data_IF_251271442890
#
_entry.id   IF_251271442890
#
_cell.length_a   1.000
_cell.length_b   1.000
_cell.length_c   1.000
_cell.angle_alpha   90.00
_cell.angle_beta   90.00
_cell.angle_gamma   90.00
#
_symmetry.space_group_name_H-M   'P 1'
#
loop_
_entity.id
_entity.type
_entity.pdbx_description
1 polymer ?
#
# COMPACT_ATOMS: atom_id res chain seq x y z
N UNK A 1 46.24 -13.97 -11.02
CA UNK A 1 45.31 -14.41 -11.49
C UNK A 1 43.96 -13.54 -11.77
N UNK A 2 43.04 -13.18 -12.27
CA UNK A 2 42.32 -12.14 -12.79
C UNK A 2 41.26 -12.19 -11.06
N UNK A 3 40.92 -11.41 -10.38
CA UNK A 3 39.35 -11.89 -9.66
C UNK A 3 38.19 -12.53 -10.74
N UNK A 4 37.45 -13.95 -9.89
CA UNK A 4 36.68 -14.31 -10.60
C UNK A 4 35.34 -12.88 -10.54
N UNK A 5 34.91 -12.45 -11.65
CA UNK A 5 34.14 -11.62 -11.17
C UNK A 5 33.06 -12.19 -10.93
N UNK A 6 32.60 -11.96 -8.99
CA UNK A 6 31.38 -12.31 -8.46
C UNK A 6 30.02 -12.27 -9.38
N UNK A 7 29.76 -12.99 -9.87
CA UNK A 7 27.68 -12.97 -10.43
C UNK A 7 27.28 -12.18 -9.34
N UNK A 8 26.96 -10.67 -10.18
CA UNK A 8 25.58 -9.60 -9.29
C UNK A 8 24.63 -10.29 -8.38
N UNK A 9 24.22 -10.45 -7.27
CA UNK A 9 22.83 -11.31 -6.93
C UNK A 9 21.76 -9.97 -7.40
N UNK A 10 21.14 -10.63 -8.35
CA UNK A 10 20.36 -9.66 -9.15
C UNK A 10 18.98 -10.23 -8.30
N UNK A 11 18.30 -9.05 -7.37
CA UNK A 11 17.53 -8.66 -6.82
C UNK A 11 16.10 -8.02 -8.04
N UNK A 12 14.21 -8.75 -7.35
CA UNK A 12 14.04 -7.44 -8.30
C UNK A 12 13.45 -6.63 -7.13
N UNK A 13 12.52 -6.11 -7.52
CA UNK A 13 11.89 -4.91 -6.17
C UNK A 13 10.60 -4.14 -6.55
N UNK A 14 9.27 -4.65 -5.64
CA UNK A 14 8.48 -4.04 -5.92
C UNK A 14 8.24 -2.92 -4.62
N UNK A 15 7.22 -2.04 -5.57
CA UNK A 15 6.87 -0.66 -4.56
C UNK A 15 5.65 -0.40 -4.71
N UNK A 16 4.56 -0.91 -3.79
CA UNK A 16 3.05 -0.65 -3.38
C UNK A 16 3.03 1.04 -2.85
N UNK A 17 2.18 1.35 -3.21
CA UNK A 17 2.38 3.47 -3.42
C UNK A 17 0.33 2.97 -2.91
N UNK A 18 0.11 3.80 -1.96
CA UNK A 18 -1.00 4.63 -1.93
C UNK A 18 -0.54 6.30 -2.35
N UNK A 19 -1.39 6.65 -2.60
CA UNK A 19 -1.17 8.24 -3.09
C UNK A 19 -1.68 9.57 -2.13
N UNK A 20 -3.13 8.87 -1.12
CA UNK A 20 -3.64 9.75 -0.24
C UNK A 20 -2.78 9.50 1.25
N UNK A 21 -2.68 10.54 1.56
CA UNK A 21 -1.48 10.45 2.80
C UNK A 21 -0.48 9.66 2.80
N UNK A 22 -0.05 9.67 1.55
CA UNK A 22 1.54 9.11 0.99
C UNK A 22 2.10 10.17 0.20
N UNK A 23 1.62 10.59 -0.63
CA UNK A 23 1.97 12.05 -1.41
C UNK A 23 1.07 13.49 -1.37
N UNK A 24 0.30 13.43 -0.12
CA UNK A 24 -0.65 14.58 0.43
C UNK A 24 -0.71 14.38 1.80
N UNK A 25 -0.58 15.86 2.40
CA UNK A 25 -0.81 15.73 3.60
C UNK A 25 -2.58 15.34 3.72
N UNK A 26 -3.05 14.92 4.36
CA UNK A 26 -4.47 14.38 4.91
C UNK A 26 -4.90 14.04 6.57
N UNK A 27 -5.61 15.09 6.78
CA UNK A 27 -5.96 15.10 8.37
C UNK A 27 -7.43 14.63 8.11
N UNK A 28 -7.45 13.82 9.24
CA UNK A 28 -8.71 13.24 9.75
C UNK A 28 -10.05 13.95 9.80
N UNK A 29 -10.81 14.00 9.74
CA UNK A 29 -12.85 14.65 10.13
C UNK A 29 -13.17 13.42 10.47
N UNK A 30 -14.32 13.65 11.82
CA UNK A 30 -14.95 12.80 11.96
C UNK A 30 -16.32 12.95 11.00
N UNK A 31 -16.35 13.48 10.77
CA UNK A 31 -17.40 14.17 9.16
C UNK A 31 -17.72 13.53 8.48
N UNK A 32 -15.78 12.92 8.05
CA UNK A 32 -16.18 12.11 6.56
C UNK A 32 -14.98 11.88 5.82
N UNK A 33 -14.37 11.80 4.43
CA UNK A 33 -13.19 12.33 4.21
C UNK A 33 -12.02 13.16 4.75
N UNK A 34 -10.77 12.89 4.49
CA UNK A 34 -9.78 13.61 5.28
C UNK A 34 -9.45 14.60 4.20
N UNK A 35 -9.50 15.69 6.03
CA UNK A 35 -9.21 17.22 5.29
C UNK A 35 -7.38 16.93 4.43
N UNK A 36 -7.62 17.43 3.53
CA UNK A 36 -6.34 17.37 2.73
C UNK A 36 -5.86 19.13 3.04
N UNK A 37 -4.52 19.01 3.08
CA UNK A 37 -3.52 20.43 3.43
C UNK A 37 -3.28 20.99 1.86
N UNK A 38 -3.92 21.55 1.49
CA UNK A 38 -3.90 22.45 0.49
C UNK A 38 -3.75 23.57 0.78
N UNK A 39 -2.82 24.48 0.23
CA UNK A 39 -2.97 26.09 0.11
C UNK A 39 -4.00 26.91 0.30
N UNK A 40 -5.67 26.65 -0.50
CA UNK A 40 -6.25 27.58 -0.41
C UNK A 40 -6.93 27.19 1.00
N UNK A 41 -6.94 25.73 1.80
CA UNK A 41 -7.54 25.48 2.70
C UNK A 41 -6.90 26.22 3.73
N UNK A 42 -5.82 26.31 3.83
CA UNK A 42 -4.90 27.16 5.06
C UNK A 42 -4.78 28.53 5.20
N UNK A 43 -4.72 28.87 3.40
CA UNK A 43 -4.98 30.57 3.56
C UNK A 43 -6.36 30.76 4.12
N UNK A 44 -7.71 30.05 4.06
CA UNK A 44 -8.82 30.14 4.33
C UNK A 44 -9.00 30.35 5.89
N UNK A 45 -8.67 29.14 6.44
CA UNK A 45 -8.39 28.83 8.28
C UNK A 45 -7.89 30.20 8.72
N UNK A 46 -6.45 30.77 7.80
CA UNK A 46 -5.95 31.89 8.22
C UNK A 46 -7.17 33.56 8.53
N UNK A 47 -8.01 33.33 7.31
CA UNK A 47 -8.92 34.49 7.29
C UNK A 47 -9.96 34.37 8.27
N UNK A 48 -10.48 33.28 8.50
CA UNK A 48 -11.52 32.76 9.04
C UNK A 48 -10.96 32.71 11.05
N UNK A 49 -9.92 32.57 11.09
CA UNK A 49 -9.18 32.48 12.45
C UNK A 49 -8.98 33.91 12.97
N UNK A 50 -8.49 35.02 11.74
CA UNK A 50 -8.27 36.36 11.57
C UNK A 50 -9.73 37.02 12.25
N UNK A 51 -11.09 37.21 12.17
CA UNK A 51 -11.99 37.46 12.41
C UNK A 51 -12.95 36.75 13.61
N UNK A 52 -11.97 35.75 14.20
CA UNK A 52 -12.70 34.97 15.62
C UNK A 52 -13.83 33.87 15.23
N UNK A 53 -13.44 33.43 13.87
CA UNK A 53 -14.67 32.81 13.50
C UNK A 53 -15.34 31.60 14.67
N UNK A 54 -16.27 31.89 14.83
CA UNK A 54 -17.30 30.59 15.88
C UNK A 54 -18.58 30.01 15.35
N UNK A 55 -18.30 29.56 14.20
CA UNK A 55 -19.29 28.70 13.26
C UNK A 55 -19.15 27.31 13.60
N UNK A 56 -20.23 26.65 12.82
CA UNK A 56 -20.18 25.06 13.03
C UNK A 56 -18.34 24.43 12.41
N UNK A 57 -17.83 25.17 11.57
CA UNK A 57 -16.81 25.08 11.26
C UNK A 57 -15.23 25.40 11.86
N UNK A 58 -15.53 25.74 13.01
CA UNK A 58 -14.41 26.37 14.27
C UNK A 58 -13.17 25.58 14.32
N UNK A 59 -13.57 24.30 14.86
CA UNK A 59 -12.64 22.83 14.87
C UNK A 59 -12.14 22.78 13.70
N UNK A 60 -12.57 22.84 12.48
CA UNK A 60 -12.12 22.61 11.20
C UNK A 60 -10.95 23.28 10.71
N UNK A 61 -11.56 24.67 11.07
CA UNK A 61 -10.03 26.41 10.77
C UNK A 61 -8.83 25.88 11.83
N UNK A 62 -9.48 25.67 13.56
CA UNK A 62 -8.30 25.57 14.27
C UNK A 62 -7.69 23.86 13.83
N UNK A 63 -7.59 22.95 13.88
CA UNK A 63 -7.18 21.87 13.18
C UNK A 63 -6.24 21.74 11.90
N UNK A 64 -7.23 22.59 11.09
CA UNK A 64 -5.75 23.04 9.42
C UNK A 64 -4.74 24.29 10.17
N UNK A 65 -5.14 25.06 11.19
CA UNK A 65 -3.92 25.95 11.71
C UNK A 65 -3.15 25.01 12.31
N UNK A 66 -3.20 24.48 13.44
CA UNK A 66 -2.69 23.22 14.61
C UNK A 66 -1.69 22.35 13.64
N UNK A 67 -2.45 21.94 12.47
CA UNK A 67 -1.10 20.95 11.26
C UNK A 67 -0.27 21.82 10.66
N UNK A 68 -0.79 23.08 10.08
CA UNK A 68 -0.20 23.75 9.10
C UNK A 68 1.05 24.40 9.63
N UNK A 69 1.07 25.04 10.85
CA UNK A 69 2.03 25.57 12.19
C UNK A 69 2.78 24.36 12.27
N UNK A 70 2.68 23.03 12.87
CA UNK A 70 3.19 22.39 12.86
C UNK A 70 4.46 22.10 12.67
N UNK A 71 6.38 22.68 13.16
CA UNK A 71 7.23 21.98 12.77
C UNK A 71 7.25 20.31 12.64
N UNK A 72 7.67 19.74 11.95
CA UNK A 72 8.12 18.67 11.43
C UNK A 72 9.33 18.21 12.01
N UNK A 73 9.25 17.29 13.25
CA UNK A 73 10.48 16.86 13.34
C UNK A 73 11.53 15.55 13.01
N UNK A 74 12.77 15.57 13.51
CA UNK A 74 13.54 14.66 13.62
C UNK A 74 13.87 14.16 11.65
N UNK A 75 14.92 14.75 11.78
CA UNK A 75 15.27 14.60 10.05
C UNK A 75 15.36 15.71 8.53
N UNK A 76 14.00 16.29 8.74
CA UNK A 76 13.62 17.44 8.22
C UNK A 76 14.60 18.19 8.54
N UNK A 77 15.06 19.44 7.65
CA UNK A 77 15.58 20.36 8.14
C UNK A 77 15.26 21.86 8.88
N UNK A 78 15.70 22.39 9.33
CA UNK A 78 15.58 23.35 10.17
C UNK A 78 14.62 24.48 9.72
N UNK A 79 13.04 24.45 11.31
CA UNK A 79 12.05 25.37 10.44
C UNK A 79 10.93 24.42 9.41
N UNK A 80 11.09 23.70 9.56
CA UNK A 80 10.22 22.99 8.04
C UNK A 80 8.68 22.48 8.48
N UNK A 81 7.71 22.67 8.42
CA UNK A 81 6.27 22.62 8.84
C UNK A 81 5.28 21.86 7.93
N UNK A 82 5.07 21.52 8.40
CA UNK A 82 3.37 20.81 7.44
C UNK A 82 3.33 21.62 6.30
N UNK A 83 2.95 23.11 6.40
CA UNK A 83 2.45 23.82 5.49
C UNK A 83 3.39 23.58 4.28
N UNK A 84 4.86 23.79 4.53
CA UNK A 84 5.63 23.36 3.05
C UNK A 84 5.65 22.09 2.48
N UNK A 85 4.83 21.21 3.16
CA UNK A 85 4.66 20.19 2.04
C UNK A 85 2.93 19.99 1.45
N UNK A 86 2.20 21.25 2.12
CA UNK A 86 1.04 21.24 1.44
C UNK A 86 1.40 20.98 -0.04
N UNK A 87 -0.41 21.13 -0.68
CA UNK A 87 -0.33 20.72 -1.98
C UNK A 87 -0.42 21.72 -2.86
N UNK A 88 0.13 22.31 -3.88
CA UNK A 88 0.11 23.80 -4.54
C UNK A 88 -1.16 23.89 -5.36
N UNK A 89 -2.01 24.98 -4.93
CA UNK A 89 -3.25 25.75 -5.64
C UNK A 89 -4.05 24.29 -5.84
N UNK A 90 -4.84 24.74 -7.08
CA UNK A 90 -5.69 23.39 -7.79
C UNK A 90 -4.62 22.63 -8.44
N UNK A 91 -3.59 21.82 -8.07
CA UNK A 91 -2.88 21.08 -8.82
C UNK A 91 -2.86 19.60 -8.34
N UNK A 92 -4.43 19.14 -8.35
CA UNK A 92 -4.50 17.49 -8.66
C UNK A 92 -4.03 16.85 -7.31
N UNK A 93 -3.97 17.39 -6.20
CA UNK A 93 -4.23 16.77 -4.78
C UNK A 93 -2.96 16.19 -4.20
N UNK A 94 -1.19 16.98 -5.20
CA UNK A 94 -0.19 16.68 -4.83
C UNK A 94 0.64 17.58 -4.07
N UNK A 95 1.70 16.67 -3.44
CA UNK A 95 2.90 17.43 -2.79
C UNK A 95 4.15 17.68 -3.50
N UNK A 96 4.89 18.16 -4.10
CA UNK A 96 6.14 18.38 -5.14
C UNK A 96 7.60 17.61 -4.28
N UNK A 97 7.44 17.96 -3.38
CA UNK A 97 8.55 17.49 -2.61
C UNK A 97 8.22 16.00 -1.83
N UNK A 98 7.56 15.74 -1.78
CA UNK A 98 6.75 14.14 -1.75
C UNK A 98 6.58 13.27 -2.91
N UNK A 99 6.51 13.89 -4.10
CA UNK A 99 6.18 13.13 -5.51
C UNK A 99 8.19 13.34 -5.66
N UNK A 100 8.63 14.40 -5.05
CA UNK A 100 10.47 13.75 -5.26
C UNK A 100 11.37 13.09 -5.00
N UNK A 101 10.10 13.01 -3.29
CA UNK A 101 11.08 11.71 -2.12
C UNK A 101 10.83 10.48 -2.71
N UNK A 102 9.28 10.44 -3.38
CA UNK A 102 8.69 8.90 -4.20
C UNK A 102 10.10 8.68 -5.41
N UNK A 103 10.12 9.46 -6.27
CA UNK A 103 11.23 9.30 -7.32
C UNK A 103 12.64 9.08 -6.70
N UNK A 104 12.97 9.52 -5.71
CA UNK A 104 14.35 9.31 -5.15
C UNK A 104 14.27 7.46 -4.65
N UNK A 105 13.32 6.99 -4.06
CA UNK A 105 13.12 5.28 -3.76
C UNK A 105 12.53 4.99 -5.30
N UNK A 106 12.20 5.46 -6.12
CA UNK A 106 12.10 4.25 -6.79
C UNK A 106 13.20 3.92 -8.46
N UNK A 107 14.03 5.36 -8.08
CA UNK A 107 15.61 5.12 -8.73
C UNK A 107 16.27 4.64 -7.35
N UNK A 108 16.45 4.51 -6.39
CA UNK A 108 17.30 3.95 -5.42
C UNK A 108 17.19 2.50 -5.12
N UNK A 109 15.97 1.78 -5.67
CA UNK A 109 15.80 0.98 -5.90
C UNK A 109 16.02 -0.12 -6.90
N UNK A 110 16.90 0.92 -8.34
CA UNK A 110 17.63 0.07 -8.99
C UNK A 110 16.54 -0.23 -10.26
N UNK A 111 17.44 -0.78 -11.58
CA UNK A 111 16.43 -0.78 -12.96
C UNK A 111 15.40 -2.15 -13.07
N UNK A 112 15.42 -3.01 -11.65
CA UNK A 112 14.79 -4.28 -11.64
C UNK A 112 13.43 -3.97 -10.69
N UNK A 113 12.69 -2.40 -10.40
CA UNK A 113 12.12 -2.09 -10.17
C UNK A 113 10.26 -1.98 -10.75
N UNK A 114 9.02 -2.61 -10.00
CA UNK A 114 7.99 -2.41 -10.66
C UNK A 114 7.11 -1.55 -9.28
N UNK A 115 6.45 -0.50 -10.12
CA UNK A 115 5.73 0.37 -8.99
C UNK A 115 4.34 0.02 -9.39
N UNK A 116 3.87 0.14 -7.82
CA UNK A 116 2.53 -0.68 -7.96
C UNK A 116 0.92 0.64 -7.29
N UNK A 117 0.47 0.89 -7.97
CA UNK A 117 -1.01 1.80 -7.44
C UNK A 117 -1.81 0.69 -6.45
N UNK A 118 -1.40 1.37 -4.85
CA UNK A 118 -2.56 0.50 -4.25
C UNK A 118 -4.06 1.47 -3.91
N UNK A 119 -3.29 2.61 -4.24
CA UNK A 119 -4.74 3.84 -3.76
C UNK A 119 -6.19 3.87 -4.10
N UNK A 120 -6.59 4.59 -3.72
CA UNK A 120 -7.84 4.83 -4.50
C UNK A 120 -7.75 5.55 -6.16
N UNK A 121 -7.08 5.89 -6.30
CA UNK A 121 -6.35 6.65 -7.23
C UNK A 121 -6.41 5.37 -8.96
N UNK A 122 -6.10 3.82 -8.43
CA UNK A 122 -6.40 2.79 -9.59
C UNK A 122 -7.95 2.98 -9.85
N UNK A 123 -9.16 3.53 -9.69
CA UNK A 123 -10.52 3.96 -9.79
C UNK A 123 -10.43 4.38 -11.31
N UNK A 124 -11.44 3.95 -12.60
CA UNK A 124 -10.87 4.89 -13.80
C UNK A 124 -11.62 6.34 -13.54
N UNK A 125 -11.85 6.64 -12.95
CA UNK A 125 -12.30 8.26 -12.54
C UNK A 125 -11.51 9.30 -12.02
N UNK A 126 -9.85 8.04 -11.66
CA UNK A 126 -9.10 8.79 -11.22
C UNK A 126 -8.22 8.87 -12.17
N UNK A 127 -8.23 8.04 -13.43
CA UNK A 127 -7.36 8.70 -14.44
C UNK A 127 -6.65 9.92 -14.68
N UNK A 128 -7.20 10.85 -15.01
CA UNK A 128 -6.66 12.14 -14.98
C UNK A 128 -6.24 12.60 -13.87
N UNK A 129 -6.01 12.15 -12.93
CA UNK A 129 -5.15 12.17 -11.63
C UNK A 129 -3.90 11.65 -11.74
N UNK A 130 -4.29 10.23 -12.08
CA UNK A 130 -2.90 9.57 -12.10
C UNK A 130 -2.10 9.62 -13.04
N UNK A 131 -2.35 10.02 -14.18
CA UNK A 131 -1.45 10.87 -15.00
C UNK A 131 -0.52 11.73 -14.87
N UNK A 132 -1.30 12.88 -13.91
CA UNK A 132 -0.54 13.88 -13.65
C UNK A 132 0.67 13.40 -12.87
N UNK A 133 0.16 12.57 -12.07
CA UNK A 133 1.42 11.93 -10.88
C UNK A 133 2.42 11.02 -11.68
N UNK A 134 1.96 10.15 -12.74
CA UNK A 134 3.11 9.70 -13.89
C UNK A 134 4.03 10.67 -14.66
N UNK A 135 3.31 12.12 -14.98
CA UNK A 135 3.75 13.09 -15.39
C UNK A 135 4.69 14.24 -14.71
N UNK A 136 4.70 14.01 -13.40
CA UNK A 136 5.38 14.47 -12.74
C UNK A 136 6.53 13.56 -12.11
N UNK A 137 6.26 12.41 -11.88
CA UNK A 137 7.40 11.13 -11.71
C UNK A 137 8.38 10.66 -12.17
N UNK A 138 7.80 11.22 -13.92
CA UNK A 138 8.67 11.17 -14.97
C UNK A 138 9.54 12.42 -15.45
N UNK A 139 9.04 13.65 -14.90
CA UNK A 139 9.86 15.00 -14.73
C UNK A 139 11.07 14.83 -13.11
N UNK A 140 10.79 14.40 -12.30
CA UNK A 140 11.66 14.02 -11.27
C UNK A 140 12.86 12.97 -11.87
N UNK A 141 12.11 11.52 -12.31
CA UNK A 141 13.21 10.46 -12.61
C UNK A 141 14.15 10.79 -13.95
N UNK A 142 13.59 11.74 -14.57
CA UNK A 142 14.31 12.10 -15.93
C UNK A 142 14.40 11.01 -17.23
N UNK A 143 12.89 10.12 -17.41
CA UNK A 143 12.73 9.41 -17.74
C UNK A 143 10.96 9.10 -18.02
N UNK A 144 10.32 8.84 -18.90
CA UNK A 144 8.72 8.33 -19.30
C UNK A 144 8.55 7.40 -18.13
N UNK A 145 7.92 7.79 -16.90
CA UNK A 145 7.29 6.68 -15.92
C UNK A 145 5.77 6.31 -16.11
N UNK A 146 5.44 5.28 -16.37
CA UNK A 146 3.98 4.80 -15.72
C UNK A 146 4.28 4.00 -14.71
N UNK A 147 2.71 3.54 -14.00
CA UNK A 147 3.08 2.35 -12.99
C UNK A 147 2.62 1.18 -14.00
N UNK A 148 3.65 0.46 -13.11
CA UNK A 148 3.60 -0.82 -13.70
C UNK A 148 2.67 -2.02 -13.89
N UNK A 149 1.48 -1.73 -12.78
CA UNK A 149 0.28 -1.98 -12.59
C UNK A 149 -0.48 -1.37 -11.24
N UNK A 150 -1.75 -1.88 -11.17
CA UNK A 150 -2.48 -1.63 -10.09
C UNK A 150 -3.28 -2.70 -9.04
N UNK A 151 -3.60 -2.98 -7.79
CA UNK A 151 -4.01 -4.13 -7.42
C UNK A 151 -5.44 -3.71 -7.87
N UNK A 152 -5.59 -5.29 -7.42
CA UNK A 152 -7.34 -5.42 -8.14
C UNK A 152 -8.40 -4.35 -7.50
N UNK A 153 -9.49 -3.77 -8.20
CA UNK A 153 -10.31 -3.08 -7.19
C UNK A 153 -11.43 -4.12 -6.70
N UNK A 154 -11.20 -4.37 -5.34
CA UNK A 154 -12.29 -4.70 -4.24
C UNK A 154 -13.15 -3.87 -4.19
N UNK A 155 -14.66 -3.71 -4.14
CA UNK A 155 -15.71 -3.06 -3.98
C UNK A 155 -16.40 -3.22 -2.43
N UNK A 156 -15.73 -4.19 -1.96
CA UNK A 156 -15.67 -3.79 -0.22
C UNK A 156 -14.52 -3.03 0.99
N UNK A 157 -13.19 -2.73 -0.15
CA UNK A 157 -12.46 -2.28 0.47
C UNK A 157 -12.94 -0.73 1.45
N UNK A 158 -12.71 -0.65 2.44
CA UNK A 158 -14.00 0.13 3.24
C UNK A 158 -12.88 0.42 4.78
N UNK A 159 -11.71 -0.38 4.75
CA UNK A 159 -11.00 -0.61 6.16
C UNK A 159 -9.54 -0.28 6.10
N UNK A 160 -8.58 -0.18 6.93
CA UNK A 160 -7.00 -1.36 6.92
C UNK A 160 -6.77 -2.68 6.58
N UNK A 161 -7.94 -3.18 6.98
CA UNK A 161 -7.83 -4.58 6.96
C UNK A 161 -8.13 -5.21 5.38
N UNK A 162 -9.26 -4.74 4.59
CA UNK A 162 -9.19 -4.68 3.30
C UNK A 162 -7.81 -4.01 2.79
N UNK A 163 -7.96 -2.76 2.81
CA UNK A 163 -6.51 -2.66 1.86
C UNK A 163 -5.17 -3.65 2.01
N UNK A 164 -4.85 -3.83 3.18
CA UNK A 164 -3.89 -5.12 3.41
C UNK A 164 -4.05 -6.55 3.01
N UNK A 165 -5.33 -6.86 2.95
CA UNK A 165 -5.55 -8.19 1.91
C UNK A 165 -5.21 -7.83 0.82
N UNK A 166 -5.74 -7.22 0.37
CA UNK A 166 -5.44 -6.64 -1.42
C UNK A 166 -4.35 -6.82 -2.23
N UNK A 167 -3.42 -5.68 -0.67
CA UNK A 167 -1.54 -6.05 -1.32
C UNK A 167 -1.06 -7.05 -0.89
N UNK A 168 -1.49 -7.68 0.09
CA UNK A 168 -0.82 -9.10 0.51
C UNK A 168 -1.44 -10.13 -0.58
N UNK A 169 -2.59 -10.85 -0.74
CA UNK A 169 -3.04 -11.17 -1.91
C UNK A 169 -2.64 -11.64 -3.73
N UNK A 170 -2.48 -9.93 -4.05
CA UNK A 170 -1.94 -9.58 -5.04
C UNK A 170 -0.48 -9.63 -5.28
N UNK A 171 0.22 -9.64 -3.95
CA UNK A 171 1.42 -10.04 -3.78
C UNK A 171 2.08 -11.12 -3.85
N UNK A 172 0.96 -12.72 -3.23
CA UNK A 172 0.85 -13.68 -3.51
C UNK A 172 0.83 -14.15 -5.06
N UNK A 173 -0.28 -13.56 -5.58
CA UNK A 173 -0.27 -14.34 -6.96
C UNK A 173 1.08 -13.90 -7.70
N UNK A 174 1.45 -12.51 -7.58
CA UNK A 174 2.79 -12.36 -8.15
C UNK A 174 3.90 -13.47 -7.76
N UNK A 175 4.17 -13.69 -6.40
CA UNK A 175 4.95 -14.67 -5.97
C UNK A 175 4.76 -15.97 -6.47
N UNK A 176 3.45 -16.64 -6.54
CA UNK A 176 3.05 -17.54 -7.67
C UNK A 176 3.50 -17.36 -9.16
N UNK A 177 3.07 -16.17 -10.20
CA UNK A 177 3.57 -16.14 -11.37
C UNK A 177 4.97 -16.31 -11.60
N UNK A 178 6.01 -15.48 -10.20
CA UNK A 178 7.54 -16.22 -11.20
C UNK A 178 8.10 -17.18 -10.86
N UNK A 179 7.15 -18.34 -9.97
CA UNK A 179 8.15 -19.51 -10.27
C UNK A 179 9.10 -19.63 -9.39
N UNK A 180 9.66 -21.03 -8.80
CA UNK A 180 10.89 -21.11 -7.50
C UNK A 180 11.92 -20.49 -8.28
N UNK A 181 12.43 -20.13 -9.50
CA UNK A 181 13.77 -20.16 -10.02
C UNK A 181 14.04 -18.57 -10.12
N UNK A 182 12.79 -17.70 -10.11
CA UNK A 182 13.23 -16.57 -9.92
C UNK A 182 13.82 -15.98 -8.96
N UNK A 183 14.53 -14.61 -9.35
CA UNK A 183 15.65 -14.18 -8.10
C UNK A 183 14.67 -13.96 -6.80
N UNK A 184 15.46 -13.47 -5.81
CA UNK A 184 14.78 -12.57 -4.33
C UNK A 184 14.11 -11.46 -4.76
N UNK A 185 13.20 -11.60 -3.73
CA UNK A 185 11.99 -10.28 -4.04
C UNK A 185 12.16 -9.53 -2.89
N UNK A 186 12.13 -8.08 -3.09
CA UNK A 186 12.22 -6.94 -1.96
C UNK A 186 10.83 -5.98 -2.26
N UNK A 187 9.94 -6.22 -1.30
CA UNK A 187 8.62 -5.91 -1.14
C UNK A 187 9.26 -4.36 -0.24
N UNK A 188 8.37 -2.75 -0.73
CA UNK A 188 8.25 -1.65 -0.08
C UNK A 188 6.64 -1.56 -0.60
N UNK A 189 6.34 -1.28 0.62
CA UNK A 189 4.88 -0.53 0.74
C UNK A 189 4.50 0.36 1.69
N UNK A 190 4.37 1.93 0.80
CA UNK A 190 4.40 3.19 1.30
C UNK A 190 2.46 3.53 1.39
N UNK A 191 2.27 3.26 2.71
CA UNK A 191 0.84 3.38 2.92
C UNK A 191 -0.16 3.99 3.83
N UNK A 192 -0.75 4.65 4.36
CA UNK A 192 -1.06 5.61 5.34
C UNK A 192 -2.76 4.30 6.01
N UNK A 193 -3.44 3.81 5.57
CA UNK A 193 -4.43 2.55 5.72
C UNK A 193 -5.67 4.13 6.49
N UNK A 194 -5.66 4.60 5.60
CA UNK A 194 -6.74 5.84 5.36
C UNK A 194 -7.25 6.69 6.72
N UNK A 195 -5.76 6.80 7.02
CA UNK A 195 -5.36 7.79 8.59
C UNK A 195 -6.07 6.99 9.39
N UNK A 196 -5.22 5.62 9.72
CA UNK A 196 -5.65 4.72 10.60
C UNK A 196 -4.58 4.19 11.40
N UNK A 197 -4.42 4.38 12.89
CA UNK A 197 -3.44 3.61 13.33
C UNK A 197 -2.97 2.19 13.33
N UNK A 198 -2.03 1.43 13.61
CA UNK A 198 -1.95 -0.31 13.75
C UNK A 198 -2.28 -0.27 15.02
N UNK A 199 -3.77 -0.15 15.25
CA UNK A 199 -4.14 -0.56 16.83
C UNK A 199 -4.82 -1.96 17.11
N UNK A 200 -4.48 -3.27 16.40
CA UNK A 200 -5.13 -4.57 17.14
C UNK A 200 -6.24 -4.82 15.66
N UNK A 201 -6.51 -4.17 15.01
CA UNK A 201 -7.20 -4.71 13.59
C UNK A 201 -7.09 -5.80 13.12
N UNK A 202 -7.89 -6.44 12.57
CA UNK A 202 -7.75 -8.02 11.99
C UNK A 202 -7.94 -8.35 10.53
N UNK A 203 -6.48 -8.62 9.96
CA UNK A 203 -6.79 -9.29 9.09
C UNK A 203 -6.31 -10.66 8.39
N UNK A 204 -7.19 -11.42 7.33
CA UNK A 204 -7.01 -12.86 7.38
C UNK A 204 -7.10 -13.62 8.52
N UNK A 205 -7.59 -12.90 9.91
CA UNK A 205 -6.97 -13.68 11.13
C UNK A 205 -5.88 -13.17 12.05
N UNK A 206 -4.76 -12.71 11.62
CA UNK A 206 -4.00 -12.01 12.01
C UNK A 206 -4.20 -10.70 12.91
N UNK A 207 -3.80 -10.14 13.72
CA UNK A 207 -3.56 -9.24 14.52
C UNK A 207 -2.81 -8.14 14.23
N UNK A 208 -2.95 -6.90 13.97
CA UNK A 208 -2.32 -6.01 13.01
C UNK A 208 -2.17 -4.66 14.47
N UNK A 209 -1.03 -4.70 14.98
CA UNK A 209 -0.76 -3.88 16.06
C UNK A 209 0.35 -3.20 16.02
N UNK A 210 0.84 -3.73 14.97
CA UNK A 210 2.31 -2.76 14.75
C UNK A 210 2.69 -3.31 13.32
N UNK A 211 3.91 -2.23 12.47
CA UNK A 211 4.30 -2.34 11.54
C UNK A 211 4.77 -3.90 11.53
N UNK A 212 5.79 -4.45 12.20
CA UNK A 212 6.12 -5.76 11.68
C UNK A 212 4.76 -7.06 11.97
N UNK A 213 3.86 -6.28 12.39
CA UNK A 213 2.16 -8.03 12.30
C UNK A 213 2.11 -7.26 10.78
N UNK A 214 2.13 -6.20 10.43
CA UNK A 214 1.66 -6.15 8.74
C UNK A 214 2.72 -6.82 7.79
N UNK A 215 3.80 -6.53 7.90
CA UNK A 215 5.20 -7.04 7.57
C UNK A 215 5.16 -8.62 7.24
N UNK A 216 4.77 -9.01 8.86
CA UNK A 216 4.75 -10.64 8.55
C UNK A 216 3.17 -11.14 8.40
N UNK A 217 2.19 -10.84 8.11
CA UNK A 217 1.29 -10.85 7.61
C UNK A 217 1.39 -11.09 6.02
N UNK A 218 2.02 -9.86 5.41
CA UNK A 218 2.04 -9.78 3.98
C UNK A 218 3.20 -10.58 3.50
N UNK A 219 4.43 -10.87 4.61
CA UNK A 219 5.34 -12.46 4.41
C UNK A 219 4.49 -13.39 4.32
N UNK A 220 3.46 -14.02 5.34
CA UNK A 220 2.81 -15.28 5.61
C UNK A 220 1.74 -15.65 4.10
N UNK A 221 0.94 -14.52 3.28
CA UNK A 221 0.14 -14.83 2.43
C UNK A 221 1.37 -14.94 1.28
N UNK A 222 2.34 -14.67 0.98
CA UNK A 222 3.49 -14.72 -0.25
C UNK A 222 4.25 -16.35 0.02
N UNK A 223 4.77 -16.42 1.67
CA UNK A 223 5.48 -17.62 1.81
C UNK A 223 5.27 -18.99 0.50
N UNK A 224 3.58 -19.74 1.24
CA UNK A 224 3.27 -20.23 0.64
C UNK A 224 3.57 -21.56 -0.79
N UNK A 225 3.62 -20.11 -1.95
CA UNK A 225 3.40 -19.73 -2.72
C UNK A 225 5.11 -20.34 -3.60
N UNK A 226 5.89 -19.66 -2.90
CA UNK A 226 6.86 -19.41 -3.56
C UNK A 226 8.15 -19.93 -2.59
N UNK A 227 9.51 -20.49 -3.12
CA UNK A 227 10.67 -21.20 -2.46
C UNK A 227 11.71 -19.65 -2.59
N UNK A 228 11.12 -18.52 -2.51
CA UNK A 228 12.11 -17.33 -2.72
C UNK A 228 12.13 -16.33 -1.34
N UNK A 229 13.33 -16.56 -1.84
CA UNK A 229 13.80 -15.02 -0.43
C UNK A 229 13.15 -14.09 -0.80
N UNK A 230 11.97 -13.75 0.18
CA UNK A 230 10.86 -12.69 0.41
C UNK A 230 11.55 -11.61 1.24
N UNK A 231 11.25 -10.65 1.10
CA UNK A 231 11.95 -9.39 2.07
C UNK A 231 10.98 -8.23 1.92
N UNK A 232 10.26 -7.85 2.86
CA UNK A 232 9.12 -7.14 2.75
C UNK A 232 9.18 -5.77 4.03
N UNK A 233 8.84 -4.47 3.56
CA UNK A 233 9.14 -3.63 4.74
C UNK A 233 7.38 -2.72 4.48
N UNK A 234 7.26 -2.11 5.68
CA UNK A 234 5.76 -1.55 5.27
C UNK A 234 6.51 -0.22 6.19
N UNK A 235 6.13 1.37 5.34
CA UNK A 235 6.03 2.37 6.17
C UNK A 235 5.24 3.03 6.42
N UNK A 236 4.51 3.04 7.21
CA UNK A 236 3.27 3.60 8.21
C UNK A 236 3.21 4.97 7.92
N UNK A 237 3.09 5.78 6.75
CA UNK A 237 3.14 7.20 6.78
C UNK A 237 1.14 7.82 8.04
N UNK A 238 1.63 7.53 8.86
CA UNK A 238 0.42 8.04 9.96
C UNK A 238 1.31 9.22 10.94
N UNK A 239 0.80 9.63 11.60
CA UNK A 239 1.15 10.33 12.67
C UNK A 239 -0.68 10.48 13.76
N UNK A 240 -0.45 11.20 14.97
CA UNK A 240 -1.29 11.18 15.49
C UNK A 240 -0.34 12.04 16.98
N UNK A 241 -1.45 13.15 17.41
CA UNK A 241 -0.63 14.12 18.96
C UNK A 241 -1.88 14.69 19.38
N UNK A 242 -1.91 14.98 20.76
CA UNK A 242 -2.79 16.33 20.95
C UNK A 242 -2.27 17.94 20.75
N UNK A 243 -2.90 18.26 20.45
CA UNK A 243 -2.60 19.78 20.13
C UNK A 243 -2.56 20.42 21.21
N UNK A 244 -1.82 21.54 21.75
CA UNK A 244 -1.72 22.52 22.65
C UNK A 244 -3.22 22.93 23.08
N UNK A 245 -4.44 23.08 21.67
CA UNK A 245 -6.06 23.25 22.73
C UNK A 245 -6.18 21.77 22.91
N UNK A 246 -5.62 20.75 22.91
CA UNK A 246 -6.41 19.41 23.43
C UNK A 246 -7.24 18.64 22.68
N UNK A 247 -6.80 18.93 20.85
CA UNK A 247 -7.62 18.39 20.39
C UNK A 247 -6.65 16.98 19.84
N UNK A 248 -7.27 16.33 19.20
CA UNK A 248 -6.77 14.94 18.99
C UNK A 248 -6.61 14.80 17.60
N UNK A 249 -5.17 14.81 16.91
CA UNK A 249 -4.62 15.18 15.83
C UNK A 249 -5.22 13.61 14.75
N UNK A 250 -5.41 13.26 13.80
CA UNK A 250 -4.87 12.15 13.18
C UNK A 250 -4.48 12.44 11.41
N UNK A 251 -3.34 12.49 11.13
CA UNK A 251 -2.89 12.33 9.95
C UNK A 251 -2.51 11.35 9.27
N UNK A 252 -2.44 11.78 7.62
CA UNK A 252 -1.32 10.71 6.69
C UNK A 252 -0.58 11.65 6.80
N UNK A 253 0.31 11.32 6.98
CA UNK A 253 1.56 12.61 7.14
C UNK A 253 2.77 12.70 6.10
N UNK A 254 2.19 11.73 4.90
CA UNK A 254 3.17 11.78 3.83
C UNK A 254 4.47 11.26 4.02
N UNK A 255 5.37 10.88 2.88
CA UNK A 255 6.82 10.66 2.93
C UNK A 255 7.67 11.59 3.59
N UNK A 256 7.84 12.16 5.16
CA UNK A 256 8.35 12.52 5.63
C UNK A 256 10.09 11.90 5.83
N UNK A 257 11.03 13.30 6.17
CA UNK A 257 12.25 12.97 5.79
C UNK A 257 12.63 11.51 6.34
N UNK A 258 12.66 11.48 7.47
CA UNK A 258 12.68 9.55 8.39
C UNK A 258 11.68 8.92 7.85
N UNK A 259 10.64 8.86 7.86
CA UNK A 259 10.24 7.60 6.70
C UNK A 259 10.66 7.11 5.36
N UNK A 260 11.22 8.04 4.30
CA UNK A 260 11.50 8.04 3.37
C UNK A 260 13.46 7.60 3.19
N UNK A 261 14.40 7.93 4.26
CA UNK A 261 15.03 6.95 4.92
C UNK A 261 15.38 6.09 5.33
N UNK A 262 14.39 5.60 5.87
CA UNK A 262 13.60 4.43 6.56
C UNK A 262 13.37 2.99 4.83
N UNK A 263 12.95 3.93 4.38
CA UNK A 263 12.81 3.22 2.72
C UNK A 263 13.85 3.11 2.16
N UNK A 264 14.40 4.26 2.13
CA UNK A 264 15.95 4.39 0.99
C UNK A 264 16.92 3.55 2.04
N UNK A 265 17.04 3.08 3.24
CA UNK A 265 17.91 1.97 3.69
C UNK A 265 17.53 1.26 3.61
N UNK A 266 16.36 0.55 3.37
CA UNK A 266 15.48 -0.93 3.02
C UNK A 266 16.05 -1.47 1.30
N UNK A 267 15.80 -0.17 0.75
CA UNK A 267 15.80 -0.29 -0.76
C UNK A 267 17.47 -0.92 -1.14
N UNK A 268 18.45 -0.05 0.05
CA UNK A 268 19.91 0.19 -0.90
C UNK A 268 20.56 -1.05 0.28
N UNK A 269 20.00 -1.32 1.15
CA UNK A 269 20.48 -2.29 1.81
C UNK A 269 20.82 -3.71 1.21
N UNK A 270 22.11 -4.19 1.15
CA UNK A 270 22.78 -5.54 0.53
C UNK A 270 21.69 -6.77 0.71
N UNK A 271 21.22 -7.15 -0.32
CA UNK A 271 20.47 -8.18 -0.56
C UNK A 271 20.72 -9.80 0.54
N UNK A 272 20.68 -9.99 1.89
CA UNK A 272 20.94 -10.44 3.07
C UNK A 272 21.12 -11.67 2.12
N UNK A 273 22.29 -12.57 2.79
CA UNK A 273 22.48 -14.10 2.63
C UNK A 273 21.65 -15.15 3.11
N UNK A 274 20.95 -15.75 1.74
CA UNK A 274 19.87 -17.11 2.56
C UNK A 274 20.42 -17.54 3.98
N UNK A 275 20.01 -17.31 4.49
CA UNK A 275 19.92 -17.74 6.24
C UNK A 275 19.53 -19.45 6.44
N UNK A 276 20.63 -20.20 5.75
CA UNK A 276 20.69 -21.17 6.23
C UNK A 276 20.75 -22.05 7.32
N UNK A 277 19.96 -21.32 8.32
CA UNK A 277 20.03 -21.47 9.40
C UNK A 277 19.58 -23.29 9.37
N UNK A 278 19.95 -23.83 10.77
CA UNK A 278 20.36 -25.50 10.68
C UNK A 278 18.92 -25.59 10.87
N UNK A 279 17.73 -26.32 9.65
CA UNK A 279 16.89 -27.02 9.29
C UNK A 279 16.41 -27.92 10.92
N UNK A 280 15.20 -27.58 11.59
CA UNK A 280 15.02 -27.87 12.87
C UNK A 280 14.61 -29.46 12.43
N UNK A 281 15.16 -30.47 13.10
CA UNK A 281 14.39 -31.54 13.30
C UNK A 281 12.54 -32.19 13.09
N UNK A 282 12.11 -31.08 13.45
CA UNK A 282 10.90 -30.47 13.27
C UNK A 282 10.15 -30.41 11.47
N UNK A 283 10.90 -29.47 10.89
CA UNK A 283 10.96 -29.19 9.41
C UNK A 283 10.90 -30.56 8.77
N UNK A 284 12.52 -31.14 9.48
CA UNK A 284 13.08 -32.56 8.30
C UNK A 284 11.78 -33.24 8.31
N UNK A 285 11.66 -33.62 9.39
CA UNK A 285 10.41 -35.11 9.93
C UNK A 285 9.19 -34.28 9.21
N UNK A 286 8.91 -32.87 9.07
CA UNK A 286 7.65 -32.50 8.69
C UNK A 286 7.78 -33.03 6.58
N UNK A 287 8.76 -32.72 6.38
CA UNK A 287 9.09 -32.86 4.70
C UNK A 287 9.12 -34.30 4.15
N UNK A 288 9.77 -34.93 5.72
CA UNK A 288 9.80 -36.72 5.14
C UNK A 288 8.26 -37.00 5.26
N UNK A 289 7.14 -36.91 6.17
CA UNK A 289 6.15 -37.10 6.35
C UNK A 289 5.32 -36.90 5.30
N UNK A 290 5.50 -35.67 4.45
CA UNK A 290 4.79 -34.94 3.44
C UNK A 290 5.56 -36.36 2.30
N UNK A 291 6.56 -36.48 2.22
CA UNK A 291 6.83 -37.60 1.24
C UNK A 291 6.76 -38.89 1.28
N UNK A 292 6.67 -39.22 2.51
CA UNK A 292 5.71 -40.71 2.55
C UNK A 292 4.24 -40.88 2.22
N UNK A 293 3.23 -40.13 2.55
CA UNK A 293 1.85 -39.82 2.67
C UNK A 293 1.77 -39.59 1.08
N UNK A 294 2.42 -38.82 0.55
CA UNK A 294 2.69 -38.10 -0.81
C UNK A 294 2.70 -39.53 -1.74
N UNK A 295 3.09 -40.90 -1.61
CA UNK A 295 3.10 -41.87 -2.25
C UNK A 295 2.01 -42.90 -1.93
N UNK A 296 1.33 -42.87 -1.14
CA UNK A 296 0.07 -43.70 -1.17
C UNK A 296 -1.09 -43.45 -1.73
N UNK A 297 -1.27 -41.82 -1.80
CA UNK A 297 -2.21 -41.23 -2.54
C UNK A 297 -2.03 -40.98 -3.91
N UNK A 298 -1.51 -41.08 -4.57
CA UNK A 298 -0.82 -41.22 -6.10
C UNK A 298 -1.83 -42.14 -6.87
N UNK A 299 -2.20 -43.29 -6.34
CA UNK A 299 -2.73 -44.81 -6.85
C UNK A 299 -4.54 -44.45 -7.31
N UNK A 300 -5.14 -43.55 -6.41
CA UNK A 300 -6.15 -43.28 -6.35
C UNK A 300 -6.77 -42.61 -7.53
N UNK A 301 -6.02 -41.23 -7.66
CA UNK A 301 -6.14 -40.39 -8.30
C UNK A 301 -6.61 -40.41 -10.08
N UNK A 302 -6.54 -41.59 -10.97
CA UNK A 302 -6.56 -41.99 -12.06
C UNK A 302 -8.79 -42.67 -12.18
N UNK A 303 -9.34 -42.16 -11.21
CA UNK A 303 -10.78 -42.56 -11.55
C UNK A 303 -11.76 -41.33 -11.15
N UNK A 304 -11.39 -40.03 -11.77
CA UNK A 304 -11.99 -38.61 -11.36
C UNK A 304 -12.45 -38.07 -12.88
N UNK A 305 -13.51 -37.61 -13.17
CA UNK A 305 -14.14 -37.73 -14.65
C UNK A 305 -13.91 -36.11 -14.39
N UNK A 306 -13.22 -35.77 -15.42
CA UNK A 306 -12.43 -34.22 -16.09
C UNK A 306 -13.82 -33.35 -15.95
N UNK A 307 -13.30 -31.88 -15.86
CA UNK A 307 -13.94 -30.45 -15.28
C UNK A 307 -14.92 -30.59 -16.40
N UNK A 308 -14.31 -30.41 -17.58
CA UNK A 308 -15.48 -30.41 -18.65
C UNK A 308 -16.69 -31.50 -18.92
N UNK A 309 -16.68 -32.66 -17.76
CA UNK A 309 -17.60 -33.20 -17.90
C UNK A 309 -18.83 -32.70 -17.29
N UNK A 310 -18.46 -32.63 -16.08
CA UNK A 310 -19.44 -31.63 -14.90
C UNK A 310 -20.13 -30.28 -15.38
N UNK A 311 -19.89 -29.90 -16.52
CA UNK A 311 -20.13 -28.64 -17.21
C UNK A 311 -21.43 -28.73 -17.86
N UNK A 312 -21.58 -30.27 -18.73
CA UNK A 312 -22.56 -30.46 -19.67
C UNK A 312 -23.82 -30.67 -18.74
N UNK A 313 -23.40 -31.20 -17.92
CA UNK A 313 -24.72 -31.85 -17.09
C UNK A 313 -25.65 -30.66 -16.22
N UNK A 314 -24.96 -29.24 -15.89
CA UNK A 314 -26.15 -28.44 -15.49
C UNK A 314 -26.61 -27.39 -15.90
N UNK A 315 -26.49 -27.91 -17.28
CA UNK A 315 -26.94 -26.75 -18.37
C UNK A 315 -28.55 -26.56 -17.86
N UNK A 316 -29.16 -27.93 -18.14
CA UNK A 316 -31.00 -28.03 -17.86
C UNK A 316 -31.44 -27.38 -17.17
N UNK A 317 -30.96 -26.13 -16.26
CA UNK A 317 -31.81 -25.90 -14.56
C UNK A 317 -32.07 -24.60 -14.76
N UNK A 318 -31.41 -23.84 -15.95
CA UNK A 318 -32.06 -22.55 -16.31
C UNK A 318 -33.29 -22.43 -17.06
N UNK A 319 -34.34 -22.02 -16.68
CA UNK A 319 -35.65 -21.63 -17.59
C UNK A 319 -36.00 -20.35 -16.52
N UNK A 320 -36.87 -19.23 -17.26
CA UNK A 320 -37.27 -18.07 -16.91
C UNK A 320 -38.13 -18.14 -16.45
N UNK A 321 -38.55 -17.63 -15.41
CA UNK A 321 -40.47 -17.41 -15.07
C UNK A 321 -40.80 -16.40 -15.74
N UNK A 322 -42.09 -16.22 -16.32
CA UNK A 322 -43.00 -14.93 -16.75
C UNK A 322 -43.51 -14.74 -15.38
N UNK A 323 -43.83 -12.90 -15.50
CA UNK A 323 -44.73 -12.57 -14.45
C UNK A 323 -44.36 -12.12 -13.49
N UNK A 324 -44.93 -10.86 -12.50
CA UNK A 324 -46.06 -10.10 -12.78
C UNK A 324 -45.39 -8.74 -13.27
N UNK A 325 -47.15 -8.19 -13.58
CA UNK A 325 -46.85 -6.81 -13.89
C UNK A 325 -47.12 -5.75 -12.95
N UNK A 326 -46.65 -4.67 -12.99
CA UNK A 326 -47.43 -3.33 -12.23
C UNK A 326 -47.33 -2.15 -13.17
N UNK A 327 -48.02 -1.07 -12.83
CA UNK A 327 -48.04 0.28 -13.82
C UNK A 327 -47.94 1.45 -13.21
N UNK A 328 -47.34 2.46 -13.38
CA UNK A 328 -47.58 3.56 -13.11
C UNK A 328 -48.55 4.04 -11.71
N UNK A 329 -48.22 4.68 -11.18
CA UNK A 329 -48.18 5.96 -11.11
C UNK A 329 -47.30 7.07 -11.58
N UNK A 330 -47.28 8.68 -11.90
CA UNK A 330 -46.66 9.47 -11.81
C UNK A 330 -46.37 11.17 -11.58
N UNK A 331 -44.99 11.41 -10.41
CA UNK A 331 -45.39 12.89 -10.24
C UNK A 331 -43.86 13.41 -10.50
#
# INVERSE_FOLDING_TARGET
MAPLEGSEVTLDTFIFVDVDGVLNCGVRDDRGAPILLMEENIEMARKLTRVNYTGVDSKCVETIQEVANRQIGHGEQEEVTYETLATEGRSFDLSEVLVSRLAKLIDAAGSRTQVILSSSWRQPRQRPRRMRLEERLSAHLKRVFQFDSTTPLDAEESCPADRLRVVGDYLGDICTARGPQAPPLRVLVLEDFFVNPLNGWKCGGAVIDSVAAAEQYLHSIAQPKSSQRLEVKLVHTYEEWLSPTGAHIQIGCGLLEQPCIEAFDFLTAPARAPQVGPRTASEIAMVAACFHLGKERFAEARKAPSWSQRVTDLLPMIRPSRHTMWKVVSL
#
